data_IF_040951572163
#
_entry.id   IF_040951572163
#
_cell.length_a   1.000
_cell.length_b   1.000
_cell.length_c   1.000
_cell.angle_alpha   90.00
_cell.angle_beta   90.00
_cell.angle_gamma   90.00
#
_symmetry.space_group_name_H-M   'P 1'
#
loop_
_entity.id
_entity.type
_entity.pdbx_description
1 polymer ?
#
# COMPACT_ATOMS: atom_id res chain seq x y z
N UNK A 1 -11.68 -24.42 -12.60
CA UNK A 1 -11.78 -25.05 -11.08
C UNK A 1 -10.20 -25.04 -10.88
N UNK A 2 -9.29 -26.13 -11.18
CA UNK A 2 -8.55 -26.57 -10.66
C UNK A 2 -7.39 -25.07 -10.16
N UNK A 3 -7.24 -24.51 -11.35
CA UNK A 3 -6.39 -23.15 -11.23
C UNK A 3 -6.04 -22.27 -9.77
N UNK A 4 -7.58 -21.62 -9.84
CA UNK A 4 -8.75 -21.38 -8.75
C UNK A 4 -7.99 -21.84 -7.16
N UNK A 5 -8.82 -22.99 -7.35
CA UNK A 5 -8.06 -23.81 -5.87
C UNK A 5 -6.52 -24.21 -5.58
N UNK A 6 -5.86 -23.85 -6.86
CA UNK A 6 -4.59 -24.23 -6.39
C UNK A 6 -3.89 -22.60 -5.78
N UNK A 7 -4.09 -21.94 -6.37
CA UNK A 7 -3.80 -19.97 -6.24
C UNK A 7 -4.48 -20.09 -4.61
N UNK A 8 -5.49 -20.45 -4.46
CA UNK A 8 -5.78 -20.13 -3.09
C UNK A 8 -5.25 -21.27 -1.79
N UNK A 9 -5.09 -22.35 -1.97
CA UNK A 9 -4.10 -23.06 -1.43
C UNK A 9 -3.02 -22.41 -0.95
N UNK A 10 -2.23 -21.68 -2.20
CA UNK A 10 -0.92 -21.16 -2.09
C UNK A 10 -1.09 -20.12 -1.32
N UNK A 11 -2.23 -19.11 -1.26
CA UNK A 11 -2.32 -18.38 -0.61
C UNK A 11 -2.81 -19.05 0.75
N UNK A 12 -2.80 -19.71 1.36
CA UNK A 12 -2.90 -20.23 2.60
C UNK A 12 -1.65 -20.63 3.11
N UNK A 13 -1.05 -21.31 2.03
CA UNK A 13 0.34 -22.11 2.28
C UNK A 13 0.85 -20.52 2.91
N UNK A 14 0.79 -19.32 2.09
CA UNK A 14 1.86 -18.57 2.37
C UNK A 14 1.94 -17.60 3.66
N UNK A 15 0.58 -17.74 3.67
CA UNK A 15 0.04 -16.74 5.21
C UNK A 15 0.48 -17.87 6.33
N UNK A 16 0.67 -19.16 6.19
CA UNK A 16 1.30 -19.76 7.09
C UNK A 16 3.01 -19.92 7.22
N UNK A 17 3.60 -19.96 5.90
CA UNK A 17 4.72 -19.54 5.85
C UNK A 17 5.06 -18.32 6.37
N UNK A 18 4.18 -17.06 6.42
CA UNK A 18 4.86 -15.97 7.23
C UNK A 18 4.24 -15.73 8.20
N UNK A 19 3.60 -16.60 8.65
CA UNK A 19 3.19 -16.45 10.10
C UNK A 19 3.96 -17.56 11.10
N UNK A 20 4.90 -18.13 10.54
CA UNK A 20 6.12 -19.12 11.17
C UNK A 20 7.74 -17.63 10.97
N UNK A 21 7.76 -17.29 10.21
CA UNK A 21 8.57 -15.86 9.69
C UNK A 21 8.40 -14.95 10.63
N UNK A 22 6.82 -14.81 11.21
CA UNK A 22 6.25 -13.86 11.64
C UNK A 22 6.88 -14.12 13.65
N UNK A 23 6.60 -15.57 14.02
CA UNK A 23 7.13 -16.04 15.34
C UNK A 23 8.49 -16.02 15.09
N UNK A 24 9.60 -16.28 14.42
CA UNK A 24 10.96 -16.09 14.02
C UNK A 24 11.31 -14.66 14.43
N UNK A 25 10.94 -13.79 14.02
CA UNK A 25 11.22 -12.43 13.83
C UNK A 25 11.01 -12.24 15.50
N UNK A 26 9.72 -12.00 15.65
CA UNK A 26 9.50 -11.60 17.26
C UNK A 26 9.82 -12.52 18.58
N UNK A 27 10.76 -13.91 17.98
CA UNK A 27 11.47 -14.03 19.37
C UNK A 27 13.01 -13.55 18.88
N UNK A 28 13.59 -13.13 17.85
CA UNK A 28 14.97 -12.42 17.27
C UNK A 28 14.84 -11.26 17.88
N UNK A 29 13.20 -10.24 17.85
CA UNK A 29 13.40 -8.92 18.39
C UNK A 29 13.56 -9.06 19.94
N UNK A 30 12.97 -9.83 20.87
CA UNK A 30 12.84 -9.67 22.19
C UNK A 30 14.77 -9.61 22.90
N UNK A 31 16.08 -10.20 21.71
CA UNK A 31 16.72 -10.13 22.04
C UNK A 31 17.77 -8.59 21.64
N UNK A 32 16.43 -7.78 21.20
CA UNK A 32 16.93 -6.30 21.05
C UNK A 32 17.04 -5.30 21.72
N UNK A 33 18.08 -4.90 22.18
CA UNK A 33 17.95 -4.05 23.77
C UNK A 33 18.01 -2.69 23.08
N UNK A 34 18.67 -2.42 21.97
CA UNK A 34 18.39 -1.23 21.54
C UNK A 34 17.15 -0.51 21.16
N UNK A 35 16.54 0.87 21.61
CA UNK A 35 15.02 0.80 21.12
C UNK A 35 14.92 1.68 20.15
N UNK A 36 15.77 2.37 19.42
CA UNK A 36 15.41 2.38 17.80
C UNK A 36 15.58 1.59 17.13
N UNK A 37 16.48 0.19 17.02
CA UNK A 37 16.76 -1.11 16.46
C UNK A 37 15.33 -1.98 16.65
N UNK A 38 14.93 -1.66 17.98
CA UNK A 38 13.63 -2.45 18.01
C UNK A 38 12.28 -1.97 17.58
N UNK A 39 12.27 -0.05 17.26
CA UNK A 39 11.24 0.74 16.59
C UNK A 39 11.23 -0.44 14.81
N UNK A 40 12.63 0.02 14.54
CA UNK A 40 12.78 -0.34 13.38
C UNK A 40 12.39 -1.87 12.74
N UNK A 41 12.70 -2.36 13.87
CA UNK A 41 12.59 -4.37 13.50
C UNK A 41 10.92 -4.36 13.55
N UNK A 42 10.21 -3.68 14.51
CA UNK A 42 8.78 -3.75 14.76
C UNK A 42 8.13 -3.20 13.28
N UNK A 43 8.35 -1.99 12.92
CA UNK A 43 7.86 -1.66 11.80
C UNK A 43 8.03 -2.39 10.59
N UNK A 44 9.37 -3.13 10.40
CA UNK A 44 9.50 -4.09 9.41
C UNK A 44 8.59 -5.01 9.50
N UNK A 45 8.34 -5.82 10.67
CA UNK A 45 7.03 -6.77 10.71
C UNK A 45 6.09 -5.92 10.17
N UNK A 46 5.33 -5.24 11.06
CA UNK A 46 3.99 -4.28 10.90
C UNK A 46 3.78 -4.66 8.98
N UNK A 47 4.93 -4.37 8.14
CA UNK A 47 4.94 -4.09 6.80
C UNK A 47 4.88 -5.11 6.37
N UNK A 48 5.43 -6.69 6.83
CA UNK A 48 5.59 -8.12 6.23
C UNK A 48 4.15 -8.27 6.49
N UNK A 49 3.37 -7.73 7.46
CA UNK A 49 1.67 -8.49 8.16
C UNK A 49 1.07 -7.58 7.02
N UNK A 50 0.85 -6.49 6.77
CA UNK A 50 0.12 -5.72 6.03
C UNK A 50 0.58 -5.95 4.64
N UNK A 51 1.28 -6.79 4.01
CA UNK A 51 1.61 -6.89 2.71
C UNK A 51 0.80 -8.79 3.01
N UNK A 52 1.14 -9.54 3.51
CA UNK A 52 -0.11 -10.70 4.15
C UNK A 52 -1.34 -10.22 4.04
N UNK A 53 -1.67 -9.45 4.00
CA UNK A 53 -3.45 -9.49 4.78
C UNK A 53 -3.75 -8.53 3.43
N UNK A 54 -2.68 -7.48 2.63
CA UNK A 54 -3.00 -7.22 1.44
C UNK A 54 -3.29 -8.13 0.41
N UNK A 55 -2.87 -8.94 0.21
CA UNK A 55 -1.92 -10.26 -0.93
C UNK A 55 -3.93 -10.91 -0.48
N UNK A 56 -3.96 -11.44 1.11
CA UNK A 56 -5.23 -12.11 1.48
C UNK A 56 -6.58 -11.44 1.14
N UNK A 57 -6.24 -10.17 1.20
CA UNK A 57 -7.94 -9.60 0.67
C UNK A 57 -8.07 -9.45 -1.28
N UNK A 58 -6.90 -9.00 -1.89
CA UNK A 58 -6.94 -9.39 -3.27
C UNK A 58 -7.18 -10.83 -3.44
N UNK A 59 -6.62 -12.04 -2.92
CA UNK A 59 -6.79 -13.04 -3.66
C UNK A 59 -8.41 -13.62 -3.08
N UNK A 60 -8.87 -12.80 -2.16
CA UNK A 60 -10.00 -13.73 -1.79
C UNK A 60 -11.41 -13.20 -3.09
N UNK A 61 -11.27 -12.16 -3.69
CA UNK A 61 -11.63 -11.90 -5.03
C UNK A 61 -12.43 -13.32 -5.69
N UNK A 62 -13.48 -12.92 -6.11
CA UNK A 62 -13.88 -14.22 -6.48
C UNK A 62 -13.22 -13.84 -7.94
N UNK A 63 -12.93 -13.30 -8.65
CA UNK A 63 -12.34 -12.82 -10.20
C UNK A 63 -10.72 -12.43 -9.67
N UNK A 64 -10.29 -13.30 -10.41
CA UNK A 64 -8.46 -12.60 -9.94
C UNK A 64 -7.82 -11.96 -11.15
N UNK A 65 -8.64 -11.81 -12.19
CA UNK A 65 -8.37 -10.88 -13.63
C UNK A 65 -9.18 -9.81 -13.29
N UNK A 66 -10.35 -9.60 -12.81
CA UNK A 66 -10.36 -8.06 -12.65
C UNK A 66 -10.76 -7.77 -11.50
N UNK A 67 -10.28 -7.06 -10.12
CA UNK A 67 -10.45 -7.02 -8.89
C UNK A 67 -11.04 -5.35 -9.12
N UNK A 68 -11.80 -5.30 -8.81
CA UNK A 68 -12.93 -4.19 -7.90
C UNK A 68 -12.02 -3.64 -7.36
N UNK A 69 -11.29 -2.32 -7.65
CA UNK A 69 -10.13 -1.86 -6.87
C UNK A 69 -10.67 -1.04 -6.26
N UNK A 70 -11.83 0.27 -6.19
CA UNK A 70 -12.27 0.83 -5.93
C UNK A 70 -13.41 0.15 -4.32
N UNK A 71 -13.50 -1.03 -4.30
CA UNK A 71 -13.94 -1.67 -2.92
C UNK A 71 -13.10 -2.24 -2.23
N UNK A 72 -11.69 -2.85 -3.13
CA UNK A 72 -10.10 -2.97 -2.56
C UNK A 72 -9.44 -2.10 -1.55
N UNK A 73 -9.79 -0.51 -2.03
CA UNK A 73 -9.21 0.34 -1.37
C UNK A 73 -9.64 0.84 -0.03
N UNK A 74 -11.10 0.82 -0.61
CA UNK A 74 -12.32 1.03 0.66
C UNK A 74 -12.10 -0.11 1.79
N UNK A 75 -12.16 -1.17 1.77
CA UNK A 75 -11.95 -2.16 2.66
C UNK A 75 -10.20 -2.06 3.69
N UNK A 76 -9.53 -1.83 2.52
CA UNK A 76 -8.13 -1.55 3.06
C UNK A 76 -8.08 -0.40 4.01
N UNK A 77 -8.76 0.97 3.59
CA UNK A 77 -8.45 2.08 4.27
C UNK A 77 -9.35 2.03 5.74
N UNK A 78 -10.26 0.94 5.81
CA UNK A 78 -11.12 0.48 6.89
C UNK A 78 -10.54 0.49 7.95
N UNK A 79 -9.43 -0.80 7.22
CA UNK A 79 -9.15 -1.36 8.29
C UNK A 79 -7.95 -0.78 8.71
N UNK A 80 -6.83 0.09 7.86
CA UNK A 80 -6.10 1.28 8.32
C UNK A 80 -6.83 1.64 9.67
N UNK A 81 -8.01 2.30 9.43
CA UNK A 81 -8.62 3.32 10.58
C UNK A 81 -8.63 3.00 11.78
N UNK A 82 -9.12 1.12 11.42
CA UNK A 82 -9.36 0.58 12.99
C UNK A 82 -8.38 0.03 13.77
N UNK A 83 -7.22 0.10 12.53
CA UNK A 83 -6.14 -0.61 13.29
C UNK A 83 -5.17 0.60 14.11
N UNK A 84 -5.23 1.74 13.65
CA UNK A 84 -4.38 3.06 14.65
C UNK A 84 -5.93 3.70 15.06
N UNK A 85 -6.72 2.88 15.62
CA UNK A 85 -7.72 3.92 16.14
C UNK A 85 -8.02 4.99 15.94
N UNK A 86 -8.15 5.66 14.84
CA UNK A 86 -7.92 6.41 14.22
C UNK A 86 -10.01 7.32 14.15
N UNK A 87 -9.90 8.41 14.90
CA UNK A 87 -10.79 9.11 15.73
C UNK A 87 -11.50 9.52 14.57
N UNK A 88 -12.32 9.26 14.03
CA UNK A 88 -12.91 9.98 12.83
C UNK A 88 -13.64 11.47 12.92
N UNK A 89 -13.43 12.16 14.17
CA UNK A 89 -14.08 13.44 14.32
C UNK A 89 -12.79 14.05 14.46
N UNK A 90 -11.52 13.54 14.20
CA UNK A 90 -10.29 14.38 14.31
C UNK A 90 -9.40 14.16 12.82
N UNK A 91 -9.54 13.05 12.17
CA UNK A 91 -8.85 12.94 10.97
C UNK A 91 -9.85 12.09 9.96
N UNK A 92 -10.56 13.05 8.84
CA UNK A 92 -11.31 12.45 7.61
C UNK A 92 -10.81 12.05 6.94
N UNK A 93 -11.25 10.76 6.39
CA UNK A 93 -10.59 10.45 4.75
C UNK A 93 -11.87 11.01 3.38
N UNK A 94 -10.90 11.24 2.56
CA UNK A 94 -11.60 11.96 1.45
C UNK A 94 -11.22 10.51 0.35
N UNK A 95 -12.26 10.16 -0.38
CA UNK A 95 -12.39 9.22 -1.07
C UNK A 95 -12.95 9.17 -1.81
N UNK A 96 -12.51 9.53 -3.38
CA UNK A 96 -12.24 9.80 -4.65
C UNK A 96 -12.16 8.43 -5.84
N UNK A 97 -12.75 7.14 -5.68
CA UNK A 97 -12.22 7.00 -6.71
C UNK A 97 -13.28 6.05 -7.70
N UNK A 98 -12.54 5.96 -8.83
CA UNK A 98 -13.34 5.95 -10.53
C UNK A 98 -13.40 4.09 -10.14
N UNK A 99 -14.79 3.54 -10.80
CA UNK A 99 -15.14 2.19 -10.90
C UNK A 99 -14.09 2.08 -12.05
N UNK A 100 -13.12 1.35 -11.81
CA UNK A 100 -12.89 0.42 -13.32
C UNK A 100 -12.00 -0.62 -12.35
N UNK A 101 -11.96 -1.93 -13.36
CA UNK A 101 -11.15 -3.22 -12.51
C UNK A 101 -9.43 -3.01 -12.85
N UNK A 102 -9.15 -3.74 -12.13
CA UNK A 102 -7.52 -3.68 -12.37
C UNK A 102 -7.22 -5.04 -12.01
N UNK A 103 -5.95 -5.71 -13.01
CA UNK A 103 -5.28 -7.02 -13.08
C UNK A 103 -4.72 -7.23 -11.62
N UNK A 104 -4.72 -8.43 -10.79
CA UNK A 104 -4.08 -8.52 -9.41
C UNK A 104 -2.72 -8.12 -9.97
N UNK A 105 -2.11 -8.47 -10.54
CA UNK A 105 -0.33 -7.94 -10.89
C UNK A 105 -0.28 -6.48 -11.02
N UNK A 106 -1.19 -5.42 -10.83
CA UNK A 106 -1.26 -3.97 -10.59
C UNK A 106 -2.18 -3.64 -9.22
N UNK A 107 -3.15 -4.21 -8.99
CA UNK A 107 -3.67 -3.74 -7.61
C UNK A 107 -2.83 -4.15 -6.48
N UNK A 108 -2.00 -5.39 -6.74
CA UNK A 108 -1.25 -5.53 -5.63
C UNK A 108 -0.03 -4.51 -5.10
N UNK A 109 0.85 -3.66 -5.85
CA UNK A 109 2.05 -3.13 -5.54
C UNK A 109 0.80 -1.51 -5.01
N UNK A 110 0.11 -1.26 -6.20
CA UNK A 110 -0.76 -0.25 -5.70
C UNK A 110 -1.01 -0.25 -4.07
N UNK A 111 -1.79 -1.38 -4.06
CA UNK A 111 -2.46 -1.49 -2.46
C UNK A 111 -1.44 -1.50 -1.45
N UNK A 112 -0.22 -1.75 -1.85
CA UNK A 112 0.55 -1.76 -0.84
C UNK A 112 1.55 0.05 -0.40
N UNK A 113 1.47 0.74 -1.68
CA UNK A 113 1.81 2.11 -2.21
C UNK A 113 0.64 2.83 -1.01
N UNK A 114 -0.67 2.03 -1.08
CA UNK A 114 -1.71 2.91 -0.44
C UNK A 114 -1.40 2.89 1.40
N UNK A 115 -1.01 1.70 1.09
CA UNK A 115 -1.00 1.04 2.97
C UNK A 115 0.49 1.54 3.15
N UNK A 116 1.40 2.24 2.92
CA UNK A 116 2.39 2.49 2.96
C UNK A 116 2.01 4.00 3.73
N UNK A 117 1.69 5.36 2.41
CA UNK A 117 1.42 6.38 2.63
C UNK A 117 0.71 6.56 2.96
N UNK A 118 -0.79 6.02 3.28
CA UNK A 118 -1.68 6.33 4.16
C UNK A 118 -1.29 6.06 6.07
N UNK A 119 -0.08 5.09 6.11
CA UNK A 119 -0.08 4.88 7.51
C UNK A 119 0.75 6.24 7.32
N UNK A 120 1.86 6.42 7.00
CA UNK A 120 3.11 7.54 7.00
C UNK A 120 2.07 8.95 7.11
N UNK A 121 0.97 9.10 6.64
CA UNK A 121 -0.12 10.06 7.23
C UNK A 121 -0.28 9.78 8.44
N UNK A 122 -1.56 8.92 8.75
CA UNK A 122 -1.46 8.97 10.22
C UNK A 122 -0.56 8.69 11.06
N UNK A 123 0.32 8.46 10.78
CA UNK A 123 1.86 8.37 11.75
C UNK A 123 2.30 9.72 12.32
N UNK A 124 2.73 10.39 10.51
CA UNK A 124 3.55 11.51 10.89
C UNK A 124 3.26 12.68 10.45
N UNK A 125 1.76 12.73 10.04
CA UNK A 125 1.26 14.24 9.26
C UNK A 125 0.68 15.08 10.43
N UNK A 126 0.14 14.35 11.39
CA UNK A 126 -0.91 14.72 12.48
C UNK A 126 -0.45 14.58 13.65
N UNK A 127 0.70 15.34 13.75
CA UNK A 127 1.30 15.43 15.82
C UNK A 127 0.58 15.87 16.14
N UNK A 128 0.66 15.85 17.91
CA UNK A 128 -0.23 16.39 18.76
C UNK A 128 -1.21 16.43 18.84
N UNK A 129 -2.07 15.24 18.51
CA UNK A 129 -3.67 15.18 17.85
C UNK A 129 -3.99 16.00 16.97
N UNK A 130 -3.31 16.82 16.22
CA UNK A 130 -3.86 17.39 15.13
C UNK A 130 -5.02 17.08 14.37
N UNK A 131 -5.80 17.75 14.15
CA UNK A 131 -7.12 17.38 13.30
C UNK A 131 -6.48 17.90 11.53
N UNK A 132 -7.40 16.85 10.96
CA UNK A 132 -6.82 16.88 9.31
C UNK A 132 -7.83 16.17 8.43
N UNK A 133 -6.98 15.82 6.89
CA UNK A 133 -7.53 15.64 6.15
C UNK A 133 -6.59 14.38 5.15
N UNK A 134 -7.24 13.23 5.53
CA UNK A 134 -6.25 12.08 4.22
C UNK A 134 -7.34 11.96 2.89
N UNK A 135 -6.53 12.31 2.04
CA UNK A 135 -7.12 11.88 0.39
C UNK A 135 -6.57 10.78 0.15
N UNK A 136 -7.39 9.88 -0.75
CA UNK A 136 -7.07 8.57 -1.99
C UNK A 136 -8.03 9.24 -3.41
N UNK A 137 -7.35 9.33 -4.22
CA UNK A 137 -7.92 9.14 -5.65
C UNK A 137 -7.39 8.64 -6.67
N UNK A 138 -8.28 7.74 -7.15
CA UNK A 138 -8.07 7.07 -7.88
C UNK A 138 -8.52 7.15 -9.38
N UNK A 139 -8.25 7.42 -10.91
CA UNK A 139 -9.26 7.49 -12.11
C UNK A 139 -7.99 7.08 -13.06
N UNK A 140 -8.37 7.35 -14.27
CA UNK A 140 -7.80 7.02 -15.73
C UNK A 140 -7.70 8.68 -15.85
N UNK A 141 -6.43 8.66 -16.39
CA UNK A 141 -6.41 9.92 -17.70
C UNK A 141 -7.13 10.09 -18.56
N UNK A 142 -7.10 11.22 -19.59
CA UNK A 142 -7.54 10.88 -21.11
C UNK A 142 -6.09 9.90 -21.71
N UNK A 143 -5.43 9.49 -21.55
CA UNK A 143 -4.21 8.57 -22.07
C UNK A 143 -4.50 7.33 -22.04
N UNK A 144 -5.43 6.76 -20.85
CA UNK A 144 -6.10 5.71 -20.65
C UNK A 144 -5.11 5.00 -18.85
N UNK A 145 -4.24 6.27 -18.92
CA UNK A 145 -3.18 5.69 -17.55
C UNK A 145 -3.94 6.27 -16.09
N UNK A 146 -3.37 5.23 -15.27
CA UNK A 146 -4.14 5.39 -13.43
C UNK A 146 -3.55 6.08 -13.24
N UNK A 147 -4.38 7.13 -12.52
CA UNK A 147 -3.90 8.42 -11.53
C UNK A 147 -4.21 7.67 -10.26
N UNK A 148 -3.20 7.80 -9.70
CA UNK A 148 -3.13 7.39 -7.74
C UNK A 148 -2.68 8.52 -7.04
N UNK A 149 -3.62 9.24 -6.23
CA UNK A 149 -3.35 10.13 -5.25
C UNK A 149 -3.34 9.93 -4.09
N UNK A 150 -2.33 10.00 -3.37
CA UNK A 150 -2.62 10.09 -1.59
C UNK A 150 -1.78 11.44 -1.19
N UNK A 151 -2.99 11.73 -0.23
CA UNK A 151 -3.02 13.38 0.24
C UNK A 151 -2.67 13.50 1.16
N UNK A 152 -2.43 14.69 2.37
CA UNK A 152 -2.44 14.68 3.41
C UNK A 152 -2.82 16.07 3.88
N UNK A 153 -3.43 16.72 4.73
CA UNK A 153 -2.89 18.41 4.67
C UNK A 153 -2.33 18.90 6.29
N UNK A 154 -1.24 17.86 6.60
CA UNK A 154 -0.92 17.90 8.05
C UNK A 154 0.65 18.66 7.90
N UNK A 155 1.67 18.42 8.64
CA UNK A 155 2.69 19.20 8.62
C UNK A 155 3.64 18.67 7.18
N UNK A 156 3.44 18.51 6.93
CA UNK A 156 3.79 18.00 5.28
C UNK A 156 5.35 16.87 5.47
N UNK A 157 5.81 16.01 4.47
CA UNK A 157 6.98 15.22 4.91
C UNK A 157 8.33 16.34 4.39
N UNK A 158 9.91 16.08 5.49
CA UNK A 158 10.55 16.83 5.10
C UNK A 158 11.35 17.53 4.39
N UNK A 159 12.10 18.27 4.22
CA UNK A 159 11.96 18.78 3.04
C UNK A 159 13.64 18.34 1.83
N UNK A 160 13.85 17.42 3.43
CA UNK A 160 15.66 16.92 2.45
C UNK A 160 15.16 15.31 2.15
N UNK A 161 13.71 14.50 2.53
CA UNK A 161 13.50 14.02 1.73
C UNK A 161 13.39 13.62 0.77
N UNK A 162 14.35 13.23 0.07
CA UNK A 162 13.75 12.59 -1.92
C UNK A 162 13.42 11.13 -1.86
N UNK A 163 12.42 11.11 -2.63
CA UNK A 163 11.79 10.30 -2.73
C UNK A 163 12.57 8.49 -3.69
N UNK A 164 13.43 9.14 -4.61
CA UNK A 164 14.11 8.47 -5.05
C UNK A 164 15.22 8.17 -4.43
N UNK A 165 16.14 8.95 -3.51
CA UNK A 165 17.49 8.73 -2.40
C UNK A 165 17.08 8.63 -1.04
N UNK A 166 15.61 7.96 -0.80
CA UNK A 166 15.28 8.59 0.69
C UNK A 166 16.35 7.15 1.41
N UNK A 167 16.10 7.31 2.74
CA UNK A 167 16.80 6.01 3.67
C UNK A 167 15.66 5.42 4.42
N UNK A 168 14.91 5.80 4.02
CA UNK A 168 13.35 5.13 4.72
C UNK A 168 13.29 4.36 4.20
N UNK A 169 12.96 2.71 4.71
CA UNK A 169 12.20 1.82 4.26
C UNK A 169 11.05 1.75 3.49
N UNK A 170 10.24 2.43 3.71
CA UNK A 170 8.45 2.44 3.77
C UNK A 170 8.88 3.37 2.32
N UNK A 171 9.26 4.03 2.05
CA UNK A 171 9.37 4.69 0.84
C UNK A 171 10.41 4.61 0.13
N UNK A 172 11.25 3.49 0.13
CA UNK A 172 11.94 2.75 -0.63
C UNK A 172 11.27 1.59 -1.47
N UNK A 173 10.52 0.97 -0.72
CA UNK A 173 9.46 0.13 -0.59
C UNK A 173 8.52 0.92 -1.95
N UNK A 174 7.82 2.15 -1.24
CA UNK A 174 6.46 3.04 -2.25
C UNK A 174 7.79 3.27 -3.80
N UNK A 175 9.12 3.76 -4.03
CA UNK A 175 9.68 3.76 -5.34
C UNK A 175 9.70 2.42 -5.77
N UNK A 176 10.16 1.41 -5.25
CA UNK A 176 10.14 0.22 -5.67
C UNK A 176 9.40 -0.07 -6.75
N UNK A 177 7.89 -0.08 -5.88
CA UNK A 177 6.99 -0.69 -6.17
C UNK A 177 6.45 0.43 -7.66
N UNK A 178 6.21 1.37 -7.75
CA UNK A 178 5.91 2.55 -9.13
C UNK A 178 6.79 1.90 -10.10
N UNK A 179 8.35 1.61 -9.39
CA UNK A 179 9.26 1.32 -10.72
C UNK A 179 8.72 -0.50 -11.47
N UNK A 180 8.27 -0.99 -10.29
CA UNK A 180 7.20 -2.39 -10.86
C UNK A 180 6.18 -2.19 -12.09
N UNK A 181 5.61 -1.05 -11.45
CA UNK A 181 4.70 -0.47 -12.25
C UNK A 181 4.95 -0.03 -13.43
N UNK A 182 6.33 0.28 -13.92
CA UNK A 182 6.44 1.25 -15.01
C UNK A 182 5.96 2.50 -14.91
N UNK A 183 5.67 2.99 -13.35
CA UNK A 183 5.39 4.23 -13.18
C UNK A 183 6.22 5.17 -12.90
N UNK A 184 5.46 6.33 -13.03
CA UNK A 184 6.18 7.49 -12.24
C UNK A 184 5.67 8.16 -10.55
N UNK A 185 6.57 8.59 -9.89
CA UNK A 185 6.01 9.28 -8.89
C UNK A 185 6.91 11.19 -8.59
N UNK A 186 5.78 11.73 -8.16
CA UNK A 186 5.75 12.93 -8.06
C UNK A 186 5.34 13.39 -6.43
N UNK A 187 6.23 13.87 -5.79
CA UNK A 187 6.12 14.58 -4.30
C UNK A 187 5.44 16.16 -4.57
N UNK A 188 4.68 16.00 -3.57
CA UNK A 188 3.94 17.68 -3.29
C UNK A 188 4.14 17.95 -2.20
N UNK A 189 4.38 19.24 -1.90
CA UNK A 189 4.49 19.68 -0.44
C UNK A 189 4.32 20.96 -0.47
N UNK A 190 3.55 21.46 -1.15
CA UNK A 190 2.48 22.85 -1.11
C UNK A 190 1.33 22.86 -0.04
N UNK A 191 0.76 21.82 0.03
CA UNK A 191 -0.59 21.59 1.10
C UNK A 191 -0.78 20.66 2.07
N UNK A 192 0.28 20.47 2.61
CA UNK A 192 0.49 19.49 3.39
C UNK A 192 1.97 18.20 2.50
N UNK A 193 1.64 16.89 2.41
CA UNK A 193 2.09 16.07 1.40
C UNK A 193 1.12 15.41 0.59
N UNK A 194 1.55 15.22 -0.58
CA UNK A 194 0.71 14.69 -1.73
C UNK A 194 2.01 13.87 -2.90
N UNK A 195 1.12 12.43 -2.98
CA UNK A 195 2.18 11.83 -4.03
C UNK A 195 1.21 11.44 -4.85
N UNK A 196 1.45 11.94 -6.32
CA UNK A 196 0.70 11.35 -6.71
C UNK A 196 1.67 10.58 -8.12
N UNK A 197 1.28 9.17 -8.58
CA UNK A 197 1.63 7.96 -8.94
C UNK A 197 1.35 7.81 -10.63
N UNK A 198 1.55 7.69 -11.34
CA UNK A 198 0.93 7.86 -12.68
C UNK A 198 1.47 6.63 -13.82
N UNK A 199 0.80 5.25 -13.95
CA UNK A 199 1.29 4.13 -14.64
C UNK A 199 0.17 3.92 -15.50
N UNK A 200 0.87 2.83 -16.43
CA UNK A 200 -0.43 2.20 -17.62
C UNK A 200 -0.90 1.00 -17.09
N UNK A 201 -1.88 0.67 -17.36
CA UNK A 201 -2.32 -0.95 -17.00
C UNK A 201 -2.25 -1.43 -18.19
N UNK A 202 -1.49 -2.82 -17.81
CA UNK A 202 -0.50 -3.67 -18.27
C UNK A 202 -1.52 -4.58 -18.98
N UNK A 203 -1.84 -4.36 -20.51
CA UNK A 203 -2.92 -5.13 -21.10
C UNK A 203 -2.37 -6.28 -21.04
N UNK A 204 -3.89 -7.18 -19.85
CA UNK A 204 -3.89 -8.56 -20.06
C UNK A 204 -3.63 -9.84 -20.91
N UNK A 205 -3.62 -9.22 -22.53
CA UNK A 205 -3.10 -9.68 -23.21
C UNK A 205 -1.72 -10.17 -23.71
N UNK A 206 -0.99 -9.51 -23.58
CA UNK A 206 0.69 -9.27 -23.59
C UNK A 206 1.16 -10.38 -22.55
N UNK A 207 0.68 -10.74 -21.81
CA UNK A 207 1.43 -11.83 -20.72
C UNK A 207 1.57 -13.35 -21.15
N UNK A 208 0.65 -13.40 -22.33
CA UNK A 208 0.60 -15.33 -22.74
C UNK A 208 1.27 -14.90 -24.67
N UNK A 209 2.10 -14.06 -24.70
CA UNK A 209 3.18 -14.63 -25.93
C UNK A 209 4.56 -14.86 -25.60
N UNK A 210 4.86 -15.03 -24.48
CA UNK A 210 6.03 -15.20 -23.82
C UNK A 210 6.44 -16.93 -23.63
N UNK A 211 5.66 -18.22 -23.84
CA UNK A 211 6.43 -19.26 -23.47
C UNK A 211 5.80 -20.11 -24.85
N UNK A 212 7.17 -20.10 -25.79
CA UNK A 212 6.63 -21.11 -26.75
C UNK A 212 8.02 -21.86 -26.51
#
# INVERSE_FOLDING_TARGET
MKKKSCLRRFTIALKNNLQIVFGLLELQARSIHDPYIKTLFAESQNRIHSMALIHEMLYRSSDLSQIDFATYLQDLLHSLAQSYNVDAQRISFQIDIETFPLNIELATPCGLIVNELITNALKHAFPDRRSGNIGLTCHKNKENRVCLTISDNGIGVPADINISKTRSLGLQLVYTLTKQLKGNIILDRSRGTAFQLEFNEIDAQVSNRGKI
#
